data_IF_406817613221
#
_entry.id   IF_406817613221
#
_cell.length_a   1.000
_cell.length_b   1.000
_cell.length_c   1.000
_cell.angle_alpha   90.00
_cell.angle_beta   90.00
_cell.angle_gamma   90.00
#
_symmetry.space_group_name_H-M   'P 1'
#
loop_
_entity.id
_entity.type
_entity.pdbx_description
1 polymer ?
#
# COMPACT_ATOMS: atom_id res chain seq x y z
N UNK A 1 7.93 -13.10 -8.90
CA UNK A 1 7.48 -11.68 -9.45
C UNK A 1 8.04 -11.09 -10.06
N UNK A 2 9.41 -10.88 -10.33
CA UNK A 2 10.21 -9.55 -11.35
C UNK A 2 9.79 -10.60 -12.57
N UNK A 3 10.12 -12.25 -12.61
CA UNK A 3 9.93 -12.72 -14.37
C UNK A 3 8.54 -12.95 -14.79
N UNK A 4 7.56 -12.65 -14.35
CA UNK A 4 6.07 -12.18 -15.05
C UNK A 4 5.82 -10.73 -14.66
N UNK A 5 6.53 -9.87 -14.61
CA UNK A 5 6.50 -8.56 -15.39
C UNK A 5 6.79 -8.28 -16.31
N UNK A 6 7.82 -9.11 -16.70
CA UNK A 6 8.42 -9.06 -17.74
C UNK A 6 7.73 -9.80 -19.77
N UNK A 7 6.78 -10.38 -18.63
CA UNK A 7 6.09 -10.92 -20.21
C UNK A 7 4.66 -9.19 -21.00
N UNK A 8 4.82 -8.13 -20.06
CA UNK A 8 4.44 -6.99 -20.82
C UNK A 8 5.85 -5.90 -20.12
N UNK A 9 6.84 -5.57 -20.69
CA UNK A 9 7.74 -4.84 -20.04
C UNK A 9 7.03 -3.10 -19.98
N UNK A 10 7.41 -2.33 -18.90
CA UNK A 10 6.98 -1.71 -19.07
C UNK A 10 5.26 -0.97 -18.75
N UNK A 11 4.47 -1.63 -18.45
CA UNK A 11 3.13 -1.56 -18.36
C UNK A 11 2.96 -0.85 -16.39
N UNK A 12 2.88 0.41 -16.29
CA UNK A 12 2.44 0.96 -14.79
C UNK A 12 1.26 0.06 -14.29
N UNK A 13 0.35 -0.10 -14.64
CA UNK A 13 -1.14 -0.88 -14.42
C UNK A 13 -2.01 -1.93 -15.99
N UNK A 14 -1.71 -2.61 -15.61
CA UNK A 14 -1.83 -4.17 -16.49
C UNK A 14 -3.64 -4.04 -16.73
N UNK A 15 -4.26 -4.44 -17.76
CA UNK A 15 -5.15 -4.49 -17.86
C UNK A 15 -6.21 -5.33 -16.33
N UNK A 16 -5.84 -6.56 -16.29
CA UNK A 16 -6.19 -7.24 -15.09
C UNK A 16 -6.27 -6.54 -13.59
N UNK A 17 -5.73 -5.42 -13.70
CA UNK A 17 -5.80 -4.82 -12.47
C UNK A 17 -7.31 -3.76 -12.61
N UNK A 18 -7.87 -3.78 -13.93
CA UNK A 18 -8.96 -2.84 -13.45
C UNK A 18 -10.17 -3.66 -12.84
N UNK A 19 -9.53 -5.42 -12.94
CA UNK A 19 -11.28 -5.99 -12.09
C UNK A 19 -11.04 -6.06 -10.79
N UNK A 20 -9.75 -4.58 -10.10
CA UNK A 20 -9.73 -4.86 -8.91
C UNK A 20 -10.23 -3.76 -8.45
N UNK A 21 -11.13 -3.76 -7.12
CA UNK A 21 -11.89 -2.45 -6.72
C UNK A 21 -10.56 -1.25 -6.61
N UNK A 22 -10.96 0.11 -7.08
CA UNK A 22 -10.35 0.88 -7.04
C UNK A 22 -10.22 1.96 -5.73
N UNK A 23 -8.96 2.82 -5.08
CA UNK A 23 -9.00 3.05 -3.94
C UNK A 23 -10.19 4.15 -4.04
N UNK A 24 -10.61 4.42 -2.78
CA UNK A 24 -11.71 5.43 -2.46
C UNK A 24 -11.44 6.90 -2.81
N UNK A 25 -11.95 8.10 -3.19
CA UNK A 25 -11.22 9.33 -2.80
C UNK A 25 -11.04 9.52 -1.53
N UNK A 26 -11.98 9.49 -0.40
CA UNK A 26 -11.53 9.64 1.18
C UNK A 26 -10.65 8.20 1.70
N UNK A 27 -10.09 7.59 0.80
CA UNK A 27 -9.03 6.44 1.61
C UNK A 27 -7.77 7.40 2.67
N UNK A 28 -7.70 7.14 3.66
CA UNK A 28 -6.94 7.37 4.46
C UNK A 28 -5.17 7.93 4.02
N UNK A 29 -4.83 6.74 3.22
CA UNK A 29 -4.12 6.60 2.40
C UNK A 29 -3.37 7.91 1.78
N UNK A 30 -4.80 8.09 0.51
CA UNK A 30 -5.03 9.31 -0.49
C UNK A 30 -4.51 10.43 0.45
N UNK A 31 -5.61 10.93 1.38
CA UNK A 31 -5.31 11.50 2.20
C UNK A 31 -4.18 11.97 2.97
N UNK A 32 -3.42 11.54 3.48
CA UNK A 32 -1.85 11.24 4.06
C UNK A 32 -0.65 11.67 2.82
N UNK A 33 -1.23 11.39 1.50
CA UNK A 33 -0.20 11.55 0.67
C UNK A 33 -0.70 13.27 -0.01
N UNK A 34 -1.92 13.73 0.24
CA UNK A 34 -2.72 14.97 0.15
C UNK A 34 -2.08 15.92 1.29
N UNK A 35 -2.02 15.02 2.62
CA UNK A 35 -0.72 16.17 3.86
C UNK A 35 0.13 16.37 3.68
N UNK A 36 1.17 15.16 2.61
CA UNK A 36 2.35 15.26 2.35
C UNK A 36 2.92 16.39 1.36
N UNK A 37 2.16 16.47 0.70
CA UNK A 37 2.03 17.56 -0.40
C UNK A 37 1.80 18.53 0.12
N UNK A 38 0.90 19.11 1.09
CA UNK A 38 0.44 20.20 1.80
C UNK A 38 1.82 20.81 2.54
N UNK A 39 2.38 19.79 3.75
CA UNK A 39 3.59 19.77 4.02
C UNK A 39 4.82 19.90 2.70
N UNK A 40 5.37 19.95 1.66
CA UNK A 40 6.07 20.22 0.87
C UNK A 40 5.86 21.53 0.65
N UNK A 41 4.77 22.06 0.60
CA UNK A 41 4.48 23.67 0.09
C UNK A 41 5.28 24.50 1.35
N UNK A 42 4.99 24.20 2.40
CA UNK A 42 5.42 24.34 3.93
C UNK A 42 6.79 24.83 3.81
N UNK A 43 7.68 23.39 3.18
CA UNK A 43 8.98 23.21 3.43
C UNK A 43 9.49 24.40 2.38
N UNK A 44 8.91 24.52 1.07
CA UNK A 44 9.26 25.09 -0.01
C UNK A 44 9.37 26.56 0.17
N UNK A 45 8.54 27.14 1.10
CA UNK A 45 7.83 28.83 1.77
C UNK A 45 9.07 28.84 2.87
N UNK A 46 9.70 28.08 3.85
CA UNK A 46 10.36 27.82 4.59
C UNK A 46 11.50 27.84 3.98
N UNK A 47 12.20 26.85 3.02
CA UNK A 47 13.40 27.54 2.21
C UNK A 47 13.96 28.77 1.69
N UNK A 48 12.52 29.12 0.85
CA UNK A 48 12.51 30.66 0.68
C UNK A 48 12.73 32.10 1.72
N UNK A 49 12.62 31.32 2.64
CA UNK A 49 11.78 32.53 3.55
C UNK A 49 11.27 33.49 3.21
N UNK A 50 9.37 32.84 2.98
CA UNK A 50 8.85 33.58 2.71
C UNK A 50 8.15 33.31 4.06
N UNK A 51 6.40 34.02 3.92
CA UNK A 51 5.99 33.24 5.32
C UNK A 51 4.92 32.46 5.05
N UNK A 52 5.19 31.48 6.00
CA UNK A 52 4.91 29.74 5.64
C UNK A 52 3.73 29.59 4.81
N UNK A 53 2.72 30.00 5.90
CA UNK A 53 1.44 29.96 5.70
C UNK A 53 0.67 30.97 4.90
N UNK A 54 1.03 32.05 4.52
CA UNK A 54 -0.06 32.83 3.71
C UNK A 54 0.86 33.85 2.31
N UNK A 55 1.86 33.10 2.27
CA UNK A 55 2.43 32.92 0.67
C UNK A 55 2.56 31.79 -0.18
N UNK A 56 1.63 32.28 -1.29
CA UNK A 56 1.57 31.46 -2.58
C UNK A 56 0.53 29.75 -2.42
N UNK A 57 -0.89 30.45 -1.66
CA UNK A 57 -2.19 29.73 -1.90
C UNK A 57 -2.17 28.77 -3.10
N UNK A 58 -1.41 28.98 -4.28
CA UNK A 58 -1.82 28.63 -5.47
C UNK A 58 -0.75 27.10 -5.73
N UNK A 59 0.51 27.88 -5.09
CA UNK A 59 1.47 26.64 -4.79
C UNK A 59 0.95 25.66 -4.20
N UNK A 60 0.50 25.61 -2.67
CA UNK A 60 -0.03 25.06 -1.90
C UNK A 60 -1.19 23.78 -2.85
N UNK A 61 -1.64 24.49 -3.71
CA UNK A 61 -2.87 23.73 -3.90
C UNK A 61 -2.38 22.89 -5.19
N UNK A 62 -1.36 23.71 -5.47
CA UNK A 62 -0.62 22.35 -6.80
C UNK A 62 -0.23 21.27 -6.22
N UNK A 63 0.68 21.57 -4.82
CA UNK A 63 1.11 20.65 -4.40
C UNK A 63 0.71 19.85 -4.31
N UNK A 64 -0.83 20.20 -3.41
CA UNK A 64 -1.30 19.18 -2.55
C UNK A 64 -2.15 18.15 -4.00
N UNK A 65 -2.52 19.10 -4.99
CA UNK A 65 -2.90 18.00 -5.95
C UNK A 65 -2.80 17.27 -7.00
N UNK A 66 -1.03 17.90 -6.92
CA UNK A 66 -0.21 17.02 -7.70
C UNK A 66 0.24 15.29 -6.90
N UNK A 67 0.35 15.89 -5.74
CA UNK A 67 0.59 14.54 -4.76
C UNK A 67 -0.40 13.43 -4.42
N UNK A 68 -1.51 13.90 -4.71
CA UNK A 68 -2.65 13.41 -4.34
C UNK A 68 -3.18 12.49 -6.08
N UNK A 69 -2.80 13.47 -6.55
CA UNK A 69 -2.76 12.53 -8.38
C UNK A 69 -2.13 11.70 -8.38
N UNK A 70 -0.82 11.62 -7.93
CA UNK A 70 0.12 10.71 -8.31
C UNK A 70 0.11 9.62 -7.02
N UNK A 71 -0.20 10.03 -5.98
CA UNK A 71 -0.54 8.87 -4.95
C UNK A 71 -1.78 8.50 -5.14
N UNK A 72 -2.67 8.53 -5.87
CA UNK A 72 -3.96 7.79 -6.42
C UNK A 72 -3.08 6.31 -7.23
N UNK A 73 -2.25 6.58 -8.59
CA UNK A 73 -1.85 5.89 -9.12
C UNK A 73 -0.63 4.57 -8.29
N UNK A 74 0.04 5.40 -7.38
CA UNK A 74 0.88 4.25 -6.59
C UNK A 74 0.46 3.61 -5.62
N UNK A 75 -1.03 4.54 -4.89
CA UNK A 75 -1.22 3.07 -3.91
C UNK A 75 -2.78 1.98 -4.90
N UNK A 76 -3.26 2.64 -5.98
CA UNK A 76 -4.02 1.36 -6.95
C UNK A 76 -2.48 0.50 -7.63
N UNK A 77 -1.40 1.03 -7.89
CA UNK A 77 -0.57 -0.03 -8.01
C UNK A 77 0.14 -0.80 -6.88
N UNK A 78 0.12 -0.33 -5.60
CA UNK A 78 0.40 -1.34 -4.61
C UNK A 78 -0.48 -2.19 -4.22
N UNK A 79 -1.94 -1.86 -4.47
CA UNK A 79 -2.59 -2.86 -3.85
C UNK A 79 -2.84 -3.91 -5.13
N UNK A 80 -2.67 -3.66 -6.65
CA UNK A 80 -2.37 -4.27 -7.30
C UNK A 80 -1.40 -5.69 -6.60
N UNK A 81 -0.09 -5.41 -6.82
CA UNK A 81 1.13 -5.70 -6.28
C UNK A 81 1.23 -6.62 -4.77
N UNK A 82 0.41 -6.21 -4.15
CA UNK A 82 -0.42 -7.41 -3.06
C UNK A 82 -1.22 -8.65 -3.91
N UNK A 83 -2.19 -8.12 -4.12
CA UNK A 83 -3.38 -9.23 -4.96
C UNK A 83 -2.50 -10.01 -5.71
N UNK A 84 -1.77 -9.80 -7.00
CA UNK A 84 -1.05 -10.56 -7.48
C UNK A 84 -0.05 -11.82 -6.72
N UNK A 85 0.74 -10.98 -5.13
CA UNK A 85 1.13 -11.89 -4.29
C UNK A 85 0.22 -12.59 -4.27
N UNK A 86 -1.04 -12.47 -3.35
CA UNK A 86 -1.75 -13.35 -2.85
C UNK A 86 -2.44 -14.30 -3.49
N UNK A 87 -2.47 -14.30 -4.61
CA UNK A 87 -2.97 -14.84 -6.06
C UNK A 87 -2.38 -15.91 -6.31
N UNK A 88 -0.34 -15.81 -6.45
CA UNK A 88 0.23 -16.68 -6.18
C UNK A 88 0.81 -17.33 -5.50
N UNK A 89 0.44 -17.08 -3.69
CA UNK A 89 0.86 -17.22 -2.90
C UNK A 89 -0.35 -18.65 -2.76
N UNK A 90 -1.54 -18.39 -3.01
CA UNK A 90 -3.00 -19.34 -2.95
C UNK A 90 -2.96 -20.21 -4.31
N UNK A 91 -2.36 -20.21 -5.58
CA UNK A 91 -2.04 -20.68 -6.53
C UNK A 91 -0.77 -21.46 -6.35
N UNK A 92 0.04 -21.10 -5.69
CA UNK A 92 0.79 -22.11 -5.56
C UNK A 92 0.52 -23.41 -4.27
N UNK A 93 0.08 -23.17 -3.14
CA UNK A 93 -0.46 -23.84 -1.93
C UNK A 93 -1.43 -24.91 -2.95
N UNK A 94 -2.37 -24.28 -3.71
CA UNK A 94 -3.33 -25.23 -4.45
C UNK A 94 -2.66 -26.21 -4.92
N UNK A 95 -1.44 -26.06 -5.81
CA UNK A 95 -0.93 -26.87 -6.41
C UNK A 95 0.29 -28.31 -5.86
N UNK A 96 0.80 -27.57 -4.83
CA UNK A 96 1.06 -28.39 -3.84
C UNK A 96 0.54 -28.43 -2.91
N UNK A 97 -0.41 -29.30 -2.30
CA UNK A 97 -1.16 -29.76 -1.38
C UNK A 97 -0.41 -30.77 -0.51
N UNK A 98 0.53 -31.59 -0.81
CA UNK A 98 1.84 -32.35 -0.07
C UNK A 98 2.94 -31.29 0.46
N UNK A 99 3.24 -29.89 -0.08
CA UNK A 99 3.96 -29.22 1.12
C UNK A 99 3.30 -28.55 2.34
N UNK A 100 1.66 -28.64 1.96
CA UNK A 100 1.24 -27.68 2.84
C UNK A 100 0.48 -29.03 3.95
N UNK A 101 0.51 -29.45 4.29
CA UNK A 101 -0.93 -30.22 5.23
C UNK A 101 -1.12 -29.64 6.46
N UNK A 102 -2.80 -30.31 6.12
CA UNK A 102 -3.83 -29.73 7.42
C UNK A 102 -3.51 -29.92 8.14
N UNK A 103 -2.60 -28.89 9.29
CA UNK A 103 -2.11 -29.63 10.84
C UNK A 103 -3.13 -29.57 11.63
N UNK A 104 -3.82 -31.06 12.14
CA UNK A 104 -4.90 -31.15 13.47
C UNK A 104 -4.95 -29.67 14.45
N UNK A 105 -5.31 -29.30 14.61
CA UNK A 105 -5.77 -27.99 15.72
C UNK A 105 -6.19 -28.15 16.94
N UNK A 106 -5.01 -28.87 17.61
CA UNK A 106 -5.15 -29.27 19.13
C UNK A 106 -5.89 -27.78 19.60
N UNK A 107 -6.86 -28.60 21.23
CA UNK A 107 -7.45 -27.59 21.94
C UNK A 107 -6.62 -27.24 22.93
N UNK A 108 -6.38 -26.23 23.89
CA UNK A 108 -5.92 -25.54 24.90
C UNK A 108 -6.04 -26.37 25.63
N UNK A 109 -7.16 -27.14 26.00
CA UNK A 109 -7.42 -28.44 26.87
C UNK A 109 -6.35 -29.85 27.04
N UNK A 110 -5.59 -29.62 25.25
CA UNK A 110 -4.57 -30.83 25.29
C UNK A 110 -3.39 -30.40 25.29
N UNK A 111 -3.26 -29.05 25.16
CA UNK A 111 -1.88 -28.04 25.33
C UNK A 111 -1.11 -27.96 26.78
N UNK A 112 -0.21 -28.10 27.20
CA UNK A 112 0.08 -27.69 28.52
C UNK A 112 1.18 -26.74 28.45
N UNK A 113 1.03 -25.58 28.17
CA UNK A 113 2.23 -24.36 28.40
C UNK A 113 2.47 -24.31 29.63
N UNK A 114 3.77 -24.07 29.73
CA UNK A 114 4.57 -23.79 31.53
C UNK A 114 4.34 -22.63 31.45
N UNK A 115 3.96 -21.85 32.59
CA UNK A 115 3.26 -20.79 33.28
C UNK A 115 4.85 -20.09 33.84
N UNK A 116 4.94 -18.96 33.71
CA UNK A 116 6.36 -17.91 34.50
C UNK A 116 5.47 -16.89 35.11
N UNK A 117 5.11 -17.10 36.03
CA UNK A 117 4.35 -16.22 37.15
C UNK A 117 5.41 -14.64 37.06
N UNK A 118 5.40 -13.17 37.21
CA UNK A 118 5.74 -12.25 36.81
C UNK A 118 5.99 -11.92 38.62
N UNK A 119 7.11 -11.91 39.10
CA UNK A 119 7.24 -11.58 40.43
C UNK A 119 8.29 -10.37 40.47
#
# INVERSE_FOLDING_TARGET
MISRRNAEPLRFLPDESRSLPPPKLTDPRLLYLGFLGYCAGLTDNFIRRRPVLSAGLHRHLLYITAFYFVGYYLVKRGDYMCAVRDREMFGYMKLHPEDFPEKEKKTYAEIFEKFYPVR
#
